data_IF_171831197676
#
_entry.id   IF_171831197676
#
_cell.length_a   1.000
_cell.length_b   1.000
_cell.length_c   1.000
_cell.angle_alpha   90.00
_cell.angle_beta   90.00
_cell.angle_gamma   90.00
#
_symmetry.space_group_name_H-M   'P 1'
#
loop_
_entity.id
_entity.type
_entity.pdbx_description
1 polymer ?
#
# COMPACT_ATOMS: atom_id res chain seq x y z
N UNK A 1 26.87 38.70 4.42
CA UNK A 1 26.78 39.33 5.55
C UNK A 1 25.76 39.41 5.76
N UNK A 2 24.32 39.44 5.99
CA UNK A 2 23.22 39.51 7.20
C UNK A 2 22.43 38.24 7.10
N UNK A 3 22.62 37.91 8.68
CA UNK A 3 21.24 36.82 9.12
C UNK A 3 20.01 37.78 9.07
N UNK A 4 19.08 36.66 9.10
CA UNK A 4 17.18 36.89 9.97
C UNK A 4 16.61 35.83 10.30
N UNK A 5 16.64 36.16 12.03
CA UNK A 5 16.61 34.69 12.77
C UNK A 5 14.71 34.99 13.00
N UNK A 6 13.97 33.91 12.85
CA UNK A 6 12.53 33.84 13.27
C UNK A 6 12.37 33.19 14.52
N UNK A 7 11.32 33.44 15.34
CA UNK A 7 11.18 33.36 16.46
C UNK A 7 10.19 32.46 17.14
N UNK A 8 10.42 31.66 17.23
CA UNK A 8 9.59 30.68 17.94
C UNK A 8 8.87 31.04 19.46
N UNK A 9 7.47 31.11 18.24
CA UNK A 9 6.64 31.21 20.23
C UNK A 9 5.90 29.43 20.46
N UNK A 10 6.45 29.54 21.40
CA UNK A 10 5.59 28.49 22.36
C UNK A 10 4.60 29.21 23.53
N UNK A 11 3.47 28.20 23.19
CA UNK A 11 2.13 28.51 24.18
C UNK A 11 1.98 27.19 24.60
N UNK A 12 2.37 26.86 25.79
CA UNK A 12 2.23 25.71 27.13
C UNK A 12 0.70 25.97 27.37
N UNK A 13 -0.06 25.50 27.23
CA UNK A 13 -1.74 25.67 28.40
C UNK A 13 -1.95 24.29 29.18
N UNK A 14 -0.88 23.88 29.92
CA UNK A 14 -1.86 22.76 30.93
C UNK A 14 -3.13 22.51 31.35
N UNK A 15 -4.28 22.21 31.56
CA UNK A 15 -5.22 22.29 32.19
C UNK A 15 -5.26 20.95 32.78
N UNK A 16 -4.66 20.99 34.47
CA UNK A 16 -5.23 19.92 35.23
C UNK A 16 -6.53 19.91 35.70
N UNK A 17 -7.51 19.22 35.51
CA UNK A 17 -8.73 18.89 36.13
C UNK A 17 -9.20 17.54 36.95
N UNK A 18 -8.94 17.35 38.11
CA UNK A 18 -9.22 16.59 38.91
C UNK A 18 -11.01 16.29 39.08
N UNK A 19 -11.61 15.23 39.29
CA UNK A 19 -13.21 15.29 39.79
C UNK A 19 -13.20 14.42 40.28
N UNK A 20 -13.84 13.70 41.74
CA UNK A 20 -14.65 13.01 42.35
C UNK A 20 -14.71 11.44 42.24
N UNK A 21 -14.29 10.69 42.98
CA UNK A 21 -15.17 9.23 43.02
C UNK A 21 -16.62 9.28 43.06
N UNK A 22 -17.55 8.65 42.90
CA UNK A 22 -18.83 8.06 42.67
C UNK A 22 -18.50 6.30 42.76
N UNK A 23 -18.15 6.00 44.08
CA UNK A 23 -18.49 4.34 44.21
C UNK A 23 -19.86 4.14 44.16
N UNK A 24 -20.08 3.31 43.13
CA UNK A 24 -22.06 2.93 43.31
C UNK A 24 -21.88 1.08 43.32
N UNK A 25 -22.96 0.97 43.84
CA UNK A 25 -22.63 -0.83 44.35
C UNK A 25 -22.64 -1.72 43.28
N UNK A 26 -21.43 -2.52 42.72
CA UNK A 26 -21.75 -3.84 41.92
C UNK A 26 -22.80 -4.21 41.86
N UNK A 27 -23.68 -4.48 41.14
CA UNK A 27 -24.41 -5.45 40.56
C UNK A 27 -24.23 -6.22 39.96
N UNK A 28 -23.68 -7.77 40.31
CA UNK A 28 -23.27 -8.45 39.79
C UNK A 28 -23.89 -9.34 38.70
N UNK A 29 -24.05 -8.84 37.59
CA UNK A 29 -25.26 -9.15 36.28
C UNK A 29 -23.98 -10.14 35.80
N UNK A 30 -23.93 -10.91 36.14
CA UNK A 30 -23.61 -12.46 35.40
C UNK A 30 -23.74 -12.34 33.89
N UNK A 31 -22.45 -12.17 32.83
CA UNK A 31 -22.76 -12.22 31.58
C UNK A 31 -23.05 -13.18 31.03
N UNK A 32 -24.28 -13.24 30.35
CA UNK A 32 -24.93 -14.53 29.86
C UNK A 32 -23.62 -14.49 28.31
N UNK A 33 -23.19 -15.80 28.25
CA UNK A 33 -22.58 -16.14 27.32
C UNK A 33 -22.87 -15.51 25.55
N UNK A 34 -22.31 -14.35 25.23
CA UNK A 34 -22.76 -13.71 23.76
C UNK A 34 -22.46 -14.49 23.33
N UNK A 35 -23.65 -15.65 22.09
CA UNK A 35 -23.51 -15.73 20.73
C UNK A 35 -22.52 -15.39 20.06
N UNK A 36 -21.17 -15.17 20.02
CA UNK A 36 -20.68 -14.52 18.93
C UNK A 36 -20.96 -15.49 17.74
N UNK A 37 -22.01 -14.94 16.78
CA UNK A 37 -22.70 -15.13 15.47
C UNK A 37 -21.53 -14.69 14.49
N UNK A 38 -20.35 -15.84 14.36
CA UNK A 38 -19.27 -15.79 13.40
C UNK A 38 -19.95 -15.23 12.25
N UNK A 39 -19.80 -14.02 11.91
CA UNK A 39 -20.14 -13.72 10.64
C UNK A 39 -19.17 -14.32 9.57
N UNK A 40 -19.97 -14.92 8.13
CA UNK A 40 -19.11 -15.95 7.74
C UNK A 40 -18.08 -14.97 7.03
N UNK A 41 -17.12 -15.13 7.40
CA UNK A 41 -15.58 -14.76 6.79
C UNK A 41 -15.89 -14.86 5.33
N UNK A 42 -15.91 -13.83 4.12
CA UNK A 42 -16.21 -13.53 3.15
C UNK A 42 -15.02 -13.31 2.43
N UNK A 43 -14.72 -14.41 2.01
CA UNK A 43 -13.28 -15.00 1.23
C UNK A 43 -13.15 -13.68 0.10
N UNK A 44 -12.18 -13.53 0.26
CA UNK A 44 -10.87 -12.50 -0.67
C UNK A 44 -11.58 -12.52 -1.55
N UNK A 45 -11.74 -11.53 -2.15
CA UNK A 45 -11.71 -11.46 -3.99
C UNK A 45 -10.78 -12.08 -4.56
N UNK A 46 -10.93 -12.87 -5.48
CA UNK A 46 -9.56 -13.40 -6.46
C UNK A 46 -9.25 -12.60 -7.40
N UNK A 47 -9.79 -11.50 -7.88
CA UNK A 47 -9.16 -10.46 -8.64
C UNK A 47 -7.81 -9.69 -7.92
N UNK A 48 -6.52 -9.47 -8.31
CA UNK A 48 -5.72 -8.87 -8.07
C UNK A 48 -5.37 -7.43 -8.51
N UNK A 49 -4.26 -6.88 -8.45
CA UNK A 49 -3.84 -5.48 -8.30
C UNK A 49 -3.65 -5.38 -9.67
N UNK A 50 -3.38 -6.43 -9.97
CA UNK A 50 -3.04 -6.53 -12.08
C UNK A 50 -4.41 -6.40 -12.87
N UNK A 51 -5.17 -7.30 -12.41
CA UNK A 51 -7.08 -6.83 -12.71
C UNK A 51 -7.49 -5.73 -12.72
N UNK A 52 -7.17 -5.34 -11.49
CA UNK A 52 -7.65 -3.32 -11.47
C UNK A 52 -6.84 -2.89 -12.92
N UNK A 53 -5.96 -2.84 -12.91
CA UNK A 53 -5.13 -2.04 -13.74
C UNK A 53 -5.45 -2.02 -15.41
N UNK A 54 -5.55 -3.31 -15.45
CA UNK A 54 -6.63 -4.10 -16.97
C UNK A 54 -7.79 -3.85 -17.38
N UNK A 55 -8.67 -3.90 -15.76
CA UNK A 55 -9.90 -3.24 -15.90
C UNK A 55 -9.91 -1.24 -15.87
N UNK A 56 -8.87 -0.82 -15.48
CA UNK A 56 -9.11 0.97 -15.78
C UNK A 56 -8.43 1.12 -17.19
N UNK A 57 -7.56 0.37 -17.57
CA UNK A 57 -7.41 0.41 -18.88
C UNK A 57 -7.99 0.07 -19.65
N UNK A 58 -9.26 -0.56 -19.53
CA UNK A 58 -10.02 -1.81 -20.74
C UNK A 58 -11.08 0.11 -20.97
N UNK A 59 -11.74 0.39 -19.15
CA UNK A 59 -12.40 1.77 -19.25
C UNK A 59 -11.97 3.15 -20.32
N UNK A 60 -10.90 2.93 -20.07
CA UNK A 60 -10.12 4.36 -20.60
C UNK A 60 -10.00 4.05 -22.08
N UNK A 61 -10.01 2.91 -22.39
CA UNK A 61 -10.42 3.19 -24.22
C UNK A 61 -11.77 3.21 -24.39
N UNK A 62 -12.86 3.35 -23.36
CA UNK A 62 -14.26 3.70 -23.98
C UNK A 62 -14.54 5.37 -24.30
N UNK A 63 -13.82 5.67 -25.03
CA UNK A 63 -13.71 7.13 -25.63
C UNK A 63 -15.21 7.82 -25.42
N UNK A 64 -16.30 7.29 -26.05
CA UNK A 64 -17.20 8.21 -25.85
C UNK A 64 -18.30 7.81 -24.47
N UNK A 65 -18.10 7.13 -23.36
CA UNK A 65 -18.70 6.99 -22.32
C UNK A 65 -17.10 6.35 -21.17
N UNK A 66 -16.13 7.46 -21.18
CA UNK A 66 -14.88 7.51 -20.27
C UNK A 66 -15.43 7.19 -19.35
N UNK A 67 -16.30 8.18 -18.60
CA UNK A 67 -16.76 8.69 -17.35
C UNK A 67 -17.76 7.81 -16.95
N UNK A 68 -18.43 7.04 -17.00
CA UNK A 68 -19.33 5.72 -17.02
C UNK A 68 -18.65 5.07 -17.16
N UNK A 69 -17.46 4.33 -17.71
CA UNK A 69 -16.76 3.56 -17.84
C UNK A 69 -16.06 3.33 -16.42
N UNK A 70 -15.49 4.53 -16.34
CA UNK A 70 -14.69 4.80 -14.58
C UNK A 70 -15.53 4.44 -13.48
N UNK A 71 -16.44 4.75 -13.59
CA UNK A 71 -17.47 5.02 -12.41
C UNK A 71 -18.03 3.50 -12.25
N UNK A 72 -18.29 2.78 -13.77
CA UNK A 72 -18.76 1.04 -13.34
C UNK A 72 -17.32 0.80 -12.89
N UNK A 73 -16.29 0.60 -13.25
CA UNK A 73 -14.50 0.08 -12.60
C UNK A 73 -15.12 0.46 -11.17
N UNK A 74 -15.02 1.83 -11.02
CA UNK A 74 -14.79 2.26 -9.44
C UNK A 74 -16.33 1.27 -8.41
N UNK A 75 -17.46 1.20 -9.11
CA UNK A 75 -18.60 0.44 -8.46
C UNK A 75 -17.77 -0.90 -8.28
N UNK A 76 -17.36 -1.90 -9.30
CA UNK A 76 -17.14 -3.14 -9.29
C UNK A 76 -15.67 -3.32 -8.14
N UNK A 77 -15.28 -2.45 -8.02
CA UNK A 77 -13.97 -2.85 -7.04
C UNK A 77 -14.16 -2.25 -5.52
N UNK A 78 -14.91 -1.29 -5.54
CA UNK A 78 -14.75 -0.83 -3.48
C UNK A 78 -15.40 -1.59 -2.73
N UNK A 79 -15.33 -1.39 -1.62
CA UNK A 79 -15.50 -1.84 -0.54
C UNK A 79 -15.22 -3.32 -0.85
N UNK A 80 -14.75 -4.36 -1.09
CA UNK A 80 -14.39 -5.20 -1.74
C UNK A 80 -12.99 -5.76 -0.72
N UNK A 81 -12.47 -6.77 -0.21
CA UNK A 81 -11.35 -7.23 0.72
C UNK A 81 -10.54 -7.92 -1.00
N UNK A 82 -9.24 -7.87 -0.79
CA UNK A 82 -8.22 -7.96 -1.57
C UNK A 82 -7.39 -9.10 -0.93
N UNK A 83 -6.34 -9.74 -1.82
CA UNK A 83 -4.92 -9.95 -1.30
C UNK A 83 -4.18 -9.67 -2.34
N UNK A 84 -3.01 -9.21 -2.27
CA UNK A 84 -2.52 -7.99 -2.92
C UNK A 84 -0.80 -8.23 -2.86
N UNK A 85 -0.04 -8.19 -4.08
CA UNK A 85 1.60 -8.20 -4.03
C UNK A 85 2.02 -6.90 -3.67
N UNK A 86 2.47 -5.97 -2.85
CA UNK A 86 3.05 -4.81 -2.83
C UNK A 86 4.51 -4.52 -2.44
N UNK A 87 4.96 -3.48 -3.28
CA UNK A 87 6.19 -2.95 -2.94
C UNK A 87 5.95 -1.95 -1.44
N UNK A 88 6.72 -2.49 -0.53
CA UNK A 88 6.72 -1.52 0.47
C UNK A 88 8.43 -0.79 0.59
N UNK A 89 8.07 0.19 0.42
CA UNK A 89 9.75 1.09 0.34
C UNK A 89 9.32 1.74 1.73
N UNK A 90 10.57 1.85 2.69
CA UNK A 90 10.12 2.48 4.12
C UNK A 90 10.72 4.08 4.16
N UNK A 91 11.13 4.75 2.97
CA UNK A 91 11.66 5.93 3.05
C UNK A 91 9.88 6.49 2.62
N UNK A 92 8.93 6.11 1.73
CA UNK A 92 7.89 6.52 1.49
C UNK A 92 6.42 6.29 2.57
N UNK A 93 7.24 5.78 3.74
CA UNK A 93 6.06 5.49 4.94
C UNK A 93 6.78 5.83 6.51
N UNK A 94 6.21 7.59 6.18
CA UNK A 94 6.58 8.01 7.43
C UNK A 94 5.85 7.39 8.68
N UNK A 95 6.56 7.74 10.19
CA UNK A 95 6.06 7.48 11.47
C UNK A 95 4.63 7.45 11.83
N UNK A 96 4.04 8.52 11.05
CA UNK A 96 2.89 8.71 11.27
C UNK A 96 2.07 9.10 10.08
N UNK A 97 1.07 8.92 9.29
CA UNK A 97 -0.18 9.21 8.64
C UNK A 97 -0.01 8.15 7.45
N UNK A 98 -0.51 7.81 5.99
CA UNK A 98 -0.80 6.83 5.57
C UNK A 98 0.69 6.11 4.74
N UNK A 99 0.89 5.06 4.48
CA UNK A 99 2.31 4.13 3.93
C UNK A 99 1.92 3.67 2.43
N UNK A 100 2.77 4.84 1.71
CA UNK A 100 2.72 4.38 0.36
C UNK A 100 3.58 3.06 -0.18
N UNK A 101 2.80 2.52 -0.91
CA UNK A 101 3.46 1.45 -1.30
C UNK A 101 3.60 1.46 -3.06
N UNK A 102 4.44 0.61 -3.59
CA UNK A 102 4.29 0.17 -5.52
C UNK A 102 3.64 -0.99 -5.44
N UNK A 103 2.34 -0.66 -6.06
CA UNK A 103 1.67 -2.25 -6.86
C UNK A 103 2.25 -2.99 -7.63
N UNK A 104 2.93 -2.52 -8.41
CA UNK A 104 3.24 -3.16 -9.46
C UNK A 104 4.81 -3.60 -9.75
N UNK A 105 5.29 -5.39 -9.38
CA UNK A 105 6.48 -5.18 -10.51
C UNK A 105 6.06 -5.42 -12.15
N UNK A 106 6.81 -4.47 -12.76
CA UNK A 106 6.31 -4.29 -14.04
C UNK A 106 7.16 -5.64 -15.14
N UNK A 107 8.31 -6.24 -14.69
CA UNK A 107 8.47 -7.32 -15.10
C UNK A 107 7.27 -8.61 -15.22
N UNK A 108 6.51 -8.68 -14.11
CA UNK A 108 5.62 -9.95 -13.80
C UNK A 108 4.41 -10.37 -15.00
N UNK A 109 4.20 -9.19 -16.11
CA UNK A 109 3.61 -9.70 -17.20
C UNK A 109 4.06 -8.35 -18.05
N UNK A 110 4.83 -9.10 -19.43
CA UNK A 110 5.49 -8.78 -20.30
C UNK A 110 4.80 -8.58 -21.69
N UNK A 111 3.44 -9.19 -21.47
CA UNK A 111 2.62 -8.98 -22.56
C UNK A 111 1.60 -7.83 -22.47
N UNK A 112 1.31 -7.39 -21.03
CA UNK A 112 0.15 -6.32 -20.42
C UNK A 112 1.05 -5.76 -20.01
N UNK A 113 1.91 -4.80 -19.93
CA UNK A 113 2.93 -3.90 -19.57
C UNK A 113 1.97 -2.79 -19.08
N UNK A 114 2.38 -2.91 -17.32
CA UNK A 114 1.60 -1.67 -16.71
C UNK A 114 2.77 -0.32 -16.85
N UNK A 115 1.88 0.62 -17.51
CA UNK A 115 2.87 1.93 -17.85
C UNK A 115 1.92 3.30 -17.02
N UNK A 116 0.79 2.78 -16.29
CA UNK A 116 0.58 4.07 -15.03
C UNK A 116 1.03 3.91 -13.68
N UNK A 117 1.38 5.31 -13.63
CA UNK A 117 2.29 5.13 -11.81
C UNK A 117 1.27 5.11 -11.09
N UNK A 118 0.71 4.38 -10.16
CA UNK A 118 -0.33 4.09 -8.71
C UNK A 118 0.66 4.36 -7.71
N UNK A 119 -0.14 5.12 -6.52
CA UNK A 119 0.23 5.22 -5.61
C UNK A 119 -0.49 4.78 -4.23
N UNK A 120 -0.99 3.39 -4.58
CA UNK A 120 -1.56 2.75 -3.13
C UNK A 120 -1.08 3.45 -1.82
N UNK A 121 -2.22 4.05 -0.81
CA UNK A 121 -1.99 3.94 0.32
C UNK A 121 -2.65 2.80 1.42
N UNK A 122 -1.73 2.74 1.94
CA UNK A 122 -1.93 1.47 3.40
C UNK A 122 -2.57 2.31 4.50
N UNK A 123 -3.52 2.13 5.05
CA UNK A 123 -3.73 2.04 6.32
C UNK A 123 -3.23 1.79 7.42
N UNK A 124 -2.00 1.65 7.88
CA UNK A 124 -1.67 0.73 8.74
C UNK A 124 -1.69 1.30 10.56
N UNK A 125 -1.94 0.10 10.65
CA UNK A 125 -2.08 0.53 12.55
C UNK A 125 -0.70 0.66 13.41
N UNK A 126 -0.60 1.00 14.48
CA UNK A 126 0.64 1.76 14.73
C UNK A 126 1.77 0.48 14.70
N UNK A 127 1.05 -0.47 15.42
CA UNK A 127 1.29 -2.05 15.92
C UNK A 127 1.85 -2.77 14.11
N UNK A 128 1.22 -2.54 13.06
CA UNK A 128 1.31 -3.43 12.00
C UNK A 128 2.09 -2.28 11.13
N UNK A 129 2.83 -1.11 11.61
CA UNK A 129 3.74 -0.51 10.91
C UNK A 129 5.10 -1.21 11.41
N UNK A 130 5.08 -1.14 12.58
CA UNK A 130 6.24 -1.53 13.71
C UNK A 130 6.68 -2.84 13.60
N UNK A 131 6.25 -3.85 13.12
CA UNK A 131 6.24 -4.81 12.75
C UNK A 131 6.54 -5.36 11.07
N UNK A 132 6.44 -4.18 10.18
CA UNK A 132 6.38 -4.41 8.79
C UNK A 132 8.28 -3.49 8.83
N UNK A 133 7.96 -2.39 9.59
CA UNK A 133 9.47 -1.51 9.93
C UNK A 133 10.36 -2.78 10.20
N UNK A 134 10.47 -3.57 11.67
CA UNK A 134 11.02 -4.63 11.84
C UNK A 134 11.23 -5.76 10.79
N UNK A 135 10.29 -6.19 10.31
CA UNK A 135 10.13 -7.56 9.18
C UNK A 135 11.35 -6.88 7.62
N UNK A 136 11.11 -5.22 7.54
CA UNK A 136 12.21 -4.85 6.66
C UNK A 136 13.27 -4.02 6.77
N UNK A 137 13.79 -4.53 8.20
CA UNK A 137 15.15 -3.59 8.22
C UNK A 137 16.53 -3.84 7.81
N UNK A 138 17.30 -3.16 7.39
CA UNK A 138 17.99 -2.65 6.49
C UNK A 138 17.54 -2.45 4.60
N UNK A 139 16.96 -2.95 4.76
CA UNK A 139 16.05 -3.36 3.11
C UNK A 139 15.67 -1.77 2.87
N UNK A 140 16.33 -1.85 1.51
CA UNK A 140 15.68 -0.61 0.51
C UNK A 140 14.13 -0.57 0.14
N UNK A 141 13.90 -1.79 0.56
CA UNK A 141 12.42 -2.07 -0.60
C UNK A 141 12.28 -3.99 -0.22
N UNK A 142 11.21 -3.82 0.34
CA UNK A 142 10.48 -5.32 0.63
C UNK A 142 8.83 -5.52 -0.09
N UNK A 143 8.61 -6.27 -0.38
CA UNK A 143 7.62 -6.99 -0.97
C UNK A 143 6.62 -7.79 -0.05
N UNK A 144 5.43 -6.94 -0.17
CA UNK A 144 4.49 -7.50 0.94
C UNK A 144 3.49 -8.32 0.62
N UNK A 145 2.88 -9.74 1.41
CA UNK A 145 1.73 -10.22 0.90
C UNK A 145 0.91 -9.82 1.84
N UNK A 146 -0.51 -9.81 1.42
CA UNK A 146 -1.41 -8.93 1.91
C UNK A 146 -2.86 -8.80 1.65
N UNK A 147 -3.97 -9.13 2.93
CA UNK A 147 -5.11 -8.50 2.62
C UNK A 147 -5.57 -7.47 2.56
N UNK A 148 -6.49 -6.85 2.47
CA UNK A 148 -7.10 -5.55 2.85
C UNK A 148 -8.33 -5.40 2.17
N UNK A 149 -9.36 -4.10 2.55
CA UNK A 149 -10.25 -3.82 1.92
C UNK A 149 -10.13 -2.42 0.58
N UNK A 150 -10.27 -2.55 -0.20
CA UNK A 150 -10.50 -1.29 -0.81
C UNK A 150 -11.22 -0.60 -0.56
N UNK A 151 -10.81 0.54 0.22
CA UNK A 151 -12.11 1.73 1.07
C UNK A 151 -11.78 3.23 0.06
N UNK A 152 -10.91 3.46 -0.74
CA UNK A 152 -11.01 4.38 -1.55
C UNK A 152 -10.55 3.87 -2.88
N UNK A 153 -11.54 3.95 -4.13
CA UNK A 153 -10.87 4.61 -5.12
C UNK A 153 -10.94 4.68 -6.34
N UNK A 154 -10.17 6.33 -6.16
CA UNK A 154 -10.07 7.45 -7.24
C UNK A 154 -9.69 7.24 -8.74
N UNK A 155 -10.55 7.14 -9.48
CA UNK A 155 -10.33 7.53 -10.73
C UNK A 155 -10.94 8.92 -11.88
N UNK A 156 -10.24 9.14 -12.33
CA UNK A 156 -10.22 10.26 -13.19
C UNK A 156 -9.76 10.51 -14.39
N UNK A 157 -10.09 11.47 -15.66
CA UNK A 157 -9.62 11.61 -16.73
C UNK A 157 -8.17 12.43 -16.63
N UNK A 158 -8.42 13.07 -15.43
CA UNK A 158 -7.66 14.36 -15.30
C UNK A 158 -6.23 13.76 -14.24
N UNK A 159 -6.40 13.27 -13.20
CA UNK A 159 -5.04 12.35 -12.38
C UNK A 159 -5.28 10.92 -12.37
N UNK A 160 -3.94 10.90 -12.10
CA UNK A 160 -3.62 9.67 -12.44
C UNK A 160 -4.82 8.39 -11.16
N UNK A 161 -4.65 7.75 -11.34
CA UNK A 161 -5.13 5.98 -10.22
C UNK A 161 -5.02 6.98 -9.04
N UNK A 162 -5.81 6.76 -7.84
CA UNK A 162 -5.38 7.02 -6.35
C UNK A 162 -6.56 5.74 -6.26
N UNK A 163 -5.81 4.93 -4.94
CA UNK A 163 -6.49 3.97 -3.58
C UNK A 163 -6.06 4.17 -2.74
N UNK A 164 -6.75 3.71 -1.77
CA UNK A 164 -6.67 3.10 -0.41
C UNK A 164 -6.89 1.64 -0.12
N UNK A 165 -6.00 1.41 0.50
CA UNK A 165 -6.61 -0.21 0.93
C UNK A 165 -6.29 -0.14 2.91
N UNK A 166 -7.77 -0.08 3.87
CA UNK A 166 -7.61 -0.58 4.97
C UNK A 166 -7.79 -2.05 5.77
N UNK A 167 -7.89 -1.87 6.61
CA UNK A 167 -8.60 -3.10 7.18
C UNK A 167 -7.10 -4.22 7.18
N UNK A 168 -6.15 -3.77 6.84
CA UNK A 168 -5.06 -4.73 5.99
C UNK A 168 -4.45 -5.69 7.28
N UNK A 169 -3.94 -7.00 6.59
CA UNK A 169 -3.84 -7.56 7.61
C UNK A 169 -2.12 -8.19 6.65
N UNK A 170 -1.53 -8.68 6.97
CA UNK A 170 0.14 -9.00 6.39
C UNK A 170 0.56 -10.44 6.50
N UNK A 171 0.13 -10.90 5.61
CA UNK A 171 0.30 -12.58 5.18
C UNK A 171 1.99 -12.53 5.55
N UNK A 172 2.51 -11.78 4.67
CA UNK A 172 3.98 -12.13 4.31
C UNK A 172 4.81 -10.88 3.85
N UNK A 173 5.95 -11.34 4.55
CA UNK A 173 6.70 -10.02 3.41
C UNK A 173 8.15 -10.34 3.33
N UNK A 174 9.35 -10.14 2.54
CA UNK A 174 10.23 -10.51 1.97
C UNK A 174 11.02 -9.26 1.64
N UNK A 175 12.56 -9.79 1.43
CA UNK A 175 13.36 -8.50 0.10
C UNK A 175 12.80 -9.00 -0.58
N UNK A 176 13.00 -7.56 -1.45
CA UNK A 176 12.88 -7.57 -3.50
C UNK A 176 14.08 -8.24 -3.81
N UNK A 177 13.16 -9.15 -5.20
CA UNK A 177 14.58 -9.53 -6.02
C UNK A 177 15.28 -8.62 -7.36
N UNK A 178 16.65 -8.99 -7.31
CA UNK A 178 17.27 -7.84 -8.42
C UNK A 178 16.16 -8.57 -9.84
N UNK A 179 15.49 -9.71 -9.99
CA UNK A 179 14.91 -9.52 -11.67
C UNK A 179 13.22 -9.21 -11.18
N UNK A 180 12.99 -8.64 -10.25
CA UNK A 180 11.51 -7.60 -9.90
C UNK A 180 11.78 -5.87 -10.16
N UNK A 181 11.04 -5.50 -11.08
CA UNK A 181 10.73 -4.04 -11.59
C UNK A 181 9.60 -3.06 -10.81
N UNK A 182 9.82 -3.01 -9.22
CA UNK A 182 8.86 -2.42 -9.06
C UNK A 182 9.03 -0.65 -9.40
N UNK A 183 9.70 -0.28 -9.59
CA UNK A 183 9.96 1.26 -9.99
C UNK A 183 10.24 0.85 -11.29
N UNK A 184 9.35 2.07 -11.89
CA UNK A 184 9.70 2.56 -13.71
C UNK A 184 11.03 3.09 -13.58
N UNK A 185 11.74 2.42 -15.03
CA UNK A 185 12.97 3.13 -15.24
C UNK A 185 14.47 2.80 -14.19
N UNK A 186 13.95 1.91 -13.50
CA UNK A 186 15.17 1.04 -12.55
C UNK A 186 15.76 -0.07 -13.71
N UNK A 187 15.86 0.22 -14.95
CA UNK A 187 16.80 -0.36 -15.53
C UNK A 187 18.49 1.00 -15.54
N UNK A 188 18.91 0.55 -14.57
CA UNK A 188 20.40 0.28 -14.50
C UNK A 188 21.22 -1.00 -14.62
N UNK A 189 21.78 -0.99 -15.69
CA UNK A 189 22.79 -2.30 -15.10
C UNK A 189 22.76 -2.96 -14.92
N UNK A 190 22.62 -4.41 -14.87
CA UNK A 190 22.89 -5.68 -14.47
C UNK A 190 23.54 -5.79 -15.91
N UNK A 191 25.28 -6.06 -15.76
CA UNK A 191 26.01 -6.04 -15.97
C UNK A 191 26.49 -6.10 -18.22
N UNK A 192 26.46 -5.76 -18.98
CA UNK A 192 26.87 -6.21 -20.22
C UNK A 192 27.48 -7.29 -19.93
N UNK A 193 27.18 -8.33 -20.55
CA UNK A 193 27.92 -9.27 -20.24
C UNK A 193 29.71 -9.13 -21.00
N UNK A 194 30.75 -9.46 -20.07
CA UNK A 194 31.91 -9.13 -20.43
C UNK A 194 32.48 -9.90 -21.25
N UNK A 195 32.51 -8.98 -22.10
CA UNK A 195 33.29 -9.77 -23.59
C UNK A 195 33.80 -10.81 -23.38
N UNK A 196 33.39 -12.56 -23.73
CA UNK A 196 34.00 -13.74 -23.68
C UNK A 196 35.65 -13.62 -23.94
N UNK A 197 36.64 -13.72 -23.27
CA UNK A 197 38.10 -13.49 -23.77
C UNK A 197 38.35 -13.97 -24.92
N UNK A 198 38.72 -13.48 -25.93
CA UNK A 198 38.90 -14.09 -27.48
C UNK A 198 39.94 -14.83 -27.15
N UNK A 199 39.81 -16.12 -27.64
CA UNK A 199 40.39 -17.17 -27.85
C UNK A 199 41.67 -16.77 -28.73
N UNK A 200 42.40 -16.19 -28.39
CA UNK A 200 43.96 -16.06 -29.52
C UNK A 200 44.15 -17.34 -29.85
N UNK A 201 44.25 -18.06 -30.63
CA UNK A 201 44.71 -19.04 -31.53
C UNK A 201 46.34 -18.75 -31.40
N UNK A 202 47.55 -19.16 -30.79
CA UNK A 202 48.96 -18.48 -31.59
C UNK A 202 48.71 -19.80 -32.64
N UNK A 203 49.60 -19.04 -33.86
CA UNK A 203 50.08 -20.58 -34.68
C UNK A 203 51.30 -19.89 -35.37
#
# INVERSE_FOLDING_TARGET
>A
MRRTLHTLLLVATAIASTACHGEAPETETTPAPASTSASPETAPDPRDQYALAHAIEEARRSYDDLEAALARTRAAWIDREYRWELAYVPALCGPTGPCVALPFDHLRDPEHPIRQGWLPRLELEPAQRRQLAARCEGQTRCVLDLSGRLSQLELSTERPPSLTLSDIEVHGARPSRDDESWILGSRRTVAARAPEPAVIKAG
#
